data_IF_167797800268
#
_entry.id   IF_167797800268
#
_cell.length_a   1.000
_cell.length_b   1.000
_cell.length_c   1.000
_cell.angle_alpha   90.00
_cell.angle_beta   90.00
_cell.angle_gamma   90.00
#
_symmetry.space_group_name_H-M   'P 1'
#
loop_
_entity.id
_entity.type
_entity.pdbx_description
1 polymer ?
#
# COMPACT_ATOMS: atom_id res chain seq x y z
N UNK A 1 9.67 -9.08 -0.88
CA UNK A 1 9.22 -8.15 -2.41
C UNK A 1 9.78 -6.70 -1.88
N UNK A 2 10.29 -6.65 -3.44
CA UNK A 2 11.49 -5.43 -3.44
C UNK A 2 10.72 -4.02 -4.33
N UNK A 3 9.70 -3.15 -4.03
CA UNK A 3 8.94 -2.66 -5.07
C UNK A 3 9.90 -1.61 -6.25
N UNK A 4 10.75 -1.18 -5.56
CA UNK A 4 12.07 0.14 -5.98
C UNK A 4 12.05 -0.74 -7.68
N UNK A 5 12.22 -2.17 -7.77
CA UNK A 5 12.33 -3.00 -9.12
C UNK A 5 11.01 -2.19 -10.10
N UNK A 6 10.46 -1.81 -9.56
CA UNK A 6 8.95 -1.81 -10.51
C UNK A 6 8.39 -0.27 -10.56
N UNK A 7 9.41 0.58 -10.32
CA UNK A 7 9.02 2.40 -9.90
C UNK A 7 8.75 2.52 -11.47
N UNK A 8 9.33 2.62 -12.03
CA UNK A 8 8.72 3.12 -13.78
C UNK A 8 7.54 2.14 -14.31
N UNK A 9 6.89 1.51 -13.61
CA UNK A 9 5.75 0.75 -13.86
C UNK A 9 4.41 1.71 -12.99
N UNK A 10 4.57 2.36 -11.68
CA UNK A 10 4.23 2.71 -10.67
C UNK A 10 3.89 4.13 -10.66
N UNK A 11 4.75 4.53 -11.39
CA UNK A 11 5.33 5.91 -11.03
C UNK A 11 4.10 7.37 -11.34
N UNK A 12 2.95 6.59 -12.00
CA UNK A 12 1.82 7.43 -12.58
C UNK A 12 1.48 8.42 -11.36
N UNK A 13 1.38 9.79 -10.81
CA UNK A 13 0.60 10.51 -9.61
C UNK A 13 -0.56 9.87 -9.07
N UNK A 14 -1.57 9.55 -10.36
CA UNK A 14 -2.77 9.87 -10.13
C UNK A 14 -2.89 8.25 -10.17
N UNK A 15 -2.08 7.40 -9.83
CA UNK A 15 -2.69 5.52 -9.38
C UNK A 15 -2.65 5.73 -8.09
N UNK A 16 -3.98 4.74 -8.10
CA UNK A 16 -4.06 4.37 -6.60
C UNK A 16 -3.70 2.56 -6.31
N UNK A 17 -3.24 2.49 -4.94
CA UNK A 17 -3.03 1.66 -4.51
C UNK A 17 -3.92 0.51 -4.23
N UNK A 18 -4.05 -0.74 -3.48
CA UNK A 18 -5.47 -1.05 -2.80
C UNK A 18 -4.48 -2.50 -2.30
N UNK A 19 -4.53 -2.50 -1.17
CA UNK A 19 -3.89 -3.61 -0.29
C UNK A 19 -4.57 -4.57 0.66
N UNK A 20 -4.53 -5.34 0.22
CA UNK A 20 -5.11 -6.54 1.06
C UNK A 20 -4.42 -7.71 1.77
N UNK A 21 -4.41 -8.19 3.10
CA UNK A 21 -4.11 -9.36 4.09
C UNK A 21 -2.67 -9.17 5.27
N UNK A 22 -2.33 -9.76 5.37
CA UNK A 22 -1.63 -9.79 7.05
C UNK A 22 -1.55 -8.30 7.69
N UNK A 23 -1.60 -7.56 8.98
CA UNK A 23 -1.13 -6.24 9.05
C UNK A 23 -0.01 -5.78 8.55
N UNK A 24 1.35 -6.72 9.33
CA UNK A 24 2.23 -6.59 9.29
C UNK A 24 2.79 -6.53 7.31
N UNK A 25 2.31 -7.49 6.57
CA UNK A 25 2.20 -7.17 4.86
C UNK A 25 2.05 -5.70 4.34
N UNK A 26 0.72 -5.45 4.91
CA UNK A 26 0.12 -4.01 4.47
C UNK A 26 1.46 -3.02 4.62
N UNK A 27 1.26 -3.50 5.70
CA UNK A 27 2.53 -2.27 6.54
C UNK A 27 4.24 -1.97 5.91
N UNK A 28 4.26 -3.49 5.60
CA UNK A 28 5.27 -3.42 4.52
C UNK A 28 5.35 -2.95 3.36
N UNK A 29 4.12 -3.01 2.71
CA UNK A 29 4.11 -2.69 1.43
C UNK A 29 3.84 -1.55 0.85
N UNK A 30 2.93 -0.73 2.34
CA UNK A 30 2.52 0.59 1.93
C UNK A 30 4.26 1.50 2.59
N UNK A 31 4.46 1.35 3.19
CA UNK A 31 5.90 2.31 3.61
C UNK A 31 7.12 2.17 2.22
N UNK A 32 7.03 1.04 1.29
CA UNK A 32 8.02 0.95 0.35
C UNK A 32 7.01 1.97 -0.81
N UNK A 33 5.54 1.97 -1.02
CA UNK A 33 5.32 3.10 -1.53
C UNK A 33 5.49 4.38 -1.88
N UNK A 34 5.41 4.60 -0.23
CA UNK A 34 5.65 5.75 0.34
C UNK A 34 7.29 6.42 0.19
N UNK A 35 8.29 5.57 0.38
CA UNK A 35 9.23 5.71 -0.01
C UNK A 35 9.83 5.83 -1.58
N UNK A 36 8.67 5.37 -2.31
CA UNK A 36 8.72 5.64 -3.44
C UNK A 36 8.46 6.97 -4.51
N UNK A 37 7.71 7.47 -3.04
CA UNK A 37 6.98 9.04 -3.48
C UNK A 37 5.20 8.64 -3.65
N UNK A 38 5.01 7.76 -3.64
CA UNK A 38 3.33 7.87 -3.44
C UNK A 38 2.99 8.38 -2.45
N UNK A 39 1.80 9.35 -2.74
CA UNK A 39 0.61 10.19 -1.30
C UNK A 39 0.37 8.83 -0.85
N UNK A 40 -0.09 9.34 0.64
CA UNK A 40 -0.51 8.18 1.69
C UNK A 40 -2.48 8.19 1.36
N UNK A 41 -3.00 9.44 0.81
CA UNK A 41 -4.06 9.45 -0.11
C UNK A 41 -4.48 8.45 -0.97
N UNK A 42 -3.81 7.93 -1.61
CA UNK A 42 -3.26 7.18 -3.01
C UNK A 42 -3.70 5.51 -2.50
N UNK A 43 -3.07 5.20 -1.02
CA UNK A 43 -3.02 4.05 -0.16
C UNK A 43 -4.01 3.72 0.25
N UNK A 44 -4.61 2.86 -0.10
CA UNK A 44 -6.01 2.24 0.51
C UNK A 44 -5.71 0.88 0.92
N UNK A 45 -6.43 0.18 1.94
CA UNK A 45 -6.21 -0.34 3.04
C UNK A 45 -7.20 -1.55 3.72
N UNK A 46 -7.46 -2.85 3.24
CA UNK A 46 -8.40 -3.42 3.93
C UNK A 46 -7.89 -4.25 5.16
N UNK A 47 -8.45 -4.65 6.40
CA UNK A 47 -7.87 -5.22 7.02
C UNK A 47 -8.94 -6.55 7.45
N UNK A 48 -9.04 -8.11 6.70
CA UNK A 48 -9.77 -8.70 7.13
C UNK A 48 -10.01 -9.22 8.50
N UNK A 49 -10.66 -9.22 9.24
CA UNK A 49 -10.86 -9.41 10.31
C UNK A 49 -12.25 -9.66 10.78
N UNK A 50 -12.54 -9.91 12.24
CA UNK A 50 -14.40 -9.70 12.74
C UNK A 50 -14.48 -7.92 12.22
N UNK A 51 -15.71 -7.51 12.07
CA UNK A 51 -15.99 -6.22 12.82
C UNK A 51 -16.33 -6.31 14.35
N UNK A 52 -14.95 -5.95 15.04
CA UNK A 52 -15.24 -5.47 16.05
C UNK A 52 -15.27 -3.79 15.74
N UNK A 53 -16.58 -3.67 15.71
CA UNK A 53 -17.03 -2.04 16.20
C UNK A 53 -15.94 -2.18 17.94
N UNK A 54 -14.93 -1.21 18.00
CA UNK A 54 -14.58 -0.88 18.96
C UNK A 54 -14.46 0.66 19.08
#
# INVERSE_FOLDING_TARGET
MDLSKLEAAISDPAMQFYLCGPVGFMQFAAKQLVSLGVNNENIHYECFGPHKVL
#
